data_IF_921963535926
#
_entry.id   IF_921963535926
#
_cell.length_a   1.000
_cell.length_b   1.000
_cell.length_c   1.000
_cell.angle_alpha   90.00
_cell.angle_beta   90.00
_cell.angle_gamma   90.00
#
_symmetry.space_group_name_H-M   'P 1'
#
loop_
_entity.id
_entity.type
_entity.pdbx_description
1 polymer ?
#
# COMPACT_ATOMS: atom_id res chain seq x y z
N UNK A 1 -9.90 -16.50 -11.64
CA UNK A 1 -10.07 -14.92 -11.21
C UNK A 1 -9.65 -14.23 -10.66
N UNK A 2 -8.57 -13.21 -10.81
CA UNK A 2 -7.83 -12.30 -10.03
C UNK A 2 -8.95 -11.48 -9.08
N UNK A 3 -8.68 -11.44 -7.79
CA UNK A 3 -9.59 -11.13 -7.01
C UNK A 3 -8.89 -9.77 -6.92
N UNK A 4 -9.87 -8.84 -6.34
CA UNK A 4 -9.39 -7.12 -6.49
C UNK A 4 -9.71 -6.93 -5.03
N UNK A 5 -8.60 -6.16 -4.43
CA UNK A 5 -8.77 -5.16 -3.11
C UNK A 5 -8.90 -3.49 -3.47
N UNK A 6 -9.92 -2.74 -3.25
CA UNK A 6 -10.05 -1.37 -3.89
C UNK A 6 -9.64 -0.53 -2.32
N UNK A 7 -9.07 0.43 -1.71
CA UNK A 7 -9.13 1.12 -1.09
C UNK A 7 -9.53 2.09 -1.43
N UNK A 8 -10.62 3.00 -0.31
CA UNK A 8 -10.70 4.30 -0.35
C UNK A 8 -10.38 5.27 0.65
N UNK A 9 -10.47 6.20 0.30
CA UNK A 9 -10.13 7.40 1.59
C UNK A 9 -11.14 8.64 1.76
N UNK A 10 -11.48 9.32 2.35
CA UNK A 10 -11.88 10.83 1.87
C UNK A 10 -12.36 11.39 3.72
N UNK A 11 -12.25 12.41 3.33
CA UNK A 11 -12.94 13.46 4.63
C UNK A 11 -14.68 13.71 4.33
N UNK A 12 -15.11 13.44 5.31
CA UNK A 12 -16.05 13.64 5.42
C UNK A 12 -16.74 14.90 6.73
N UNK A 13 -17.58 15.06 6.90
CA UNK A 13 -18.22 16.16 8.05
C UNK A 13 -18.55 15.22 9.41
N UNK A 14 -18.46 15.52 10.29
CA UNK A 14 -18.95 14.89 11.96
C UNK A 14 -20.16 14.68 12.18
N UNK A 15 -21.20 14.84 11.11
CA UNK A 15 -22.61 14.30 11.51
C UNK A 15 -22.20 12.82 10.41
N UNK A 16 -22.11 13.37 9.08
CA UNK A 16 -21.66 12.30 8.19
C UNK A 16 -20.96 10.78 8.71
N UNK A 17 -19.82 11.43 9.43
CA UNK A 17 -18.89 10.47 10.03
C UNK A 17 -19.99 8.97 10.75
N UNK A 18 -20.57 10.19 11.37
CA UNK A 18 -21.47 9.12 12.55
C UNK A 18 -22.10 7.79 11.63
N UNK A 19 -22.48 7.92 10.80
CA UNK A 19 -23.40 7.30 9.71
C UNK A 19 -22.55 6.09 8.99
N UNK A 20 -21.41 6.41 9.06
CA UNK A 20 -20.32 5.76 8.20
C UNK A 20 -19.57 4.68 9.49
N UNK A 21 -20.25 3.26 9.07
CA UNK A 21 -19.95 2.06 9.99
C UNK A 21 -19.22 0.86 9.56
N UNK A 22 -18.95 1.15 7.89
CA UNK A 22 -17.84 0.13 7.66
C UNK A 22 -17.33 1.06 5.92
N UNK A 23 -16.71 0.19 5.38
CA UNK A 23 -16.10 0.60 4.10
C UNK A 23 -17.04 1.10 2.90
N UNK A 24 -17.99 -0.12 2.87
CA UNK A 24 -18.99 -0.03 2.21
C UNK A 24 -19.78 1.23 2.10
N UNK A 25 -19.84 2.13 3.25
CA UNK A 25 -20.28 2.90 3.20
C UNK A 25 -20.13 4.22 2.46
N UNK A 26 -18.77 4.04 2.35
CA UNK A 26 -17.42 4.65 1.73
C UNK A 26 -18.16 5.17 0.30
N UNK A 27 -18.58 3.85 -0.27
CA UNK A 27 -18.69 4.04 -2.02
C UNK A 27 -19.97 5.06 -1.85
N UNK A 28 -20.83 5.47 -1.32
CA UNK A 28 -21.95 6.14 -1.65
C UNK A 28 -21.60 7.81 -1.41
N UNK A 29 -20.47 7.91 -0.58
CA UNK A 29 -20.42 9.48 -0.14
C UNK A 29 -19.48 10.19 -0.82
N UNK A 30 -18.43 9.28 -2.05
CA UNK A 30 -17.58 9.52 -2.44
C UNK A 30 -18.42 10.89 -3.77
N UNK A 31 -17.46 11.52 -4.15
CA UNK A 31 -17.64 12.64 -4.96
C UNK A 31 -16.52 12.97 -5.29
N UNK A 32 -15.82 13.65 -6.97
CA UNK A 32 -14.87 13.81 -7.76
C UNK A 32 -14.65 15.51 -7.26
N UNK A 33 -15.62 16.22 -6.79
CA UNK A 33 -15.56 17.51 -6.04
C UNK A 33 -14.85 17.40 -4.70
N UNK A 34 -14.78 16.29 -4.33
CA UNK A 34 -13.74 16.24 -2.76
C UNK A 34 -12.64 15.82 -2.58
N UNK A 35 -11.56 16.18 -2.22
CA UNK A 35 -10.50 15.20 -1.88
C UNK A 35 -10.85 13.99 -1.44
N UNK A 36 -10.18 13.06 -2.10
CA UNK A 36 -10.16 11.83 -1.86
C UNK A 36 -8.96 10.69 -2.20
N UNK A 37 -8.64 9.66 -1.72
CA UNK A 37 -7.96 8.73 -2.61
C UNK A 37 -8.60 7.48 -2.60
N UNK A 38 -8.31 7.03 -3.72
CA UNK A 38 -9.12 5.44 -4.28
C UNK A 38 -8.20 4.77 -5.15
N UNK A 39 -7.74 3.57 -4.85
CA UNK A 39 -6.73 2.70 -5.83
C UNK A 39 -7.24 1.15 -5.89
N UNK A 40 -6.38 0.69 -6.11
CA UNK A 40 -6.75 -0.62 -6.31
C UNK A 40 -5.58 -1.46 -6.45
N UNK A 41 -5.67 -3.18 -5.34
CA UNK A 41 -4.58 -4.02 -5.54
C UNK A 41 -4.92 -4.80 -6.36
N UNK A 42 -4.46 -5.59 -6.53
CA UNK A 42 -4.64 -7.43 -6.46
C UNK A 42 -4.36 -8.32 -5.20
N UNK A 43 -5.48 -8.57 -4.89
CA UNK A 43 -5.55 -9.90 -3.80
C UNK A 43 -4.83 -8.78 -2.83
N UNK A 44 -4.96 -7.84 -2.51
CA UNK A 44 -4.28 -6.88 -1.23
C UNK A 44 -2.64 -6.85 -1.70
N UNK A 45 -2.45 -7.49 -3.07
CA UNK A 45 -0.90 -7.31 -2.72
C UNK A 45 -0.04 -5.95 -2.09
N UNK A 46 -0.85 -4.49 -2.63
CA UNK A 46 0.01 -3.28 -1.72
C UNK A 46 0.02 -3.70 -0.68
N UNK A 47 -0.95 -3.98 0.38
CA UNK A 47 -1.34 -3.78 1.78
C UNK A 47 -0.74 -4.92 2.50
N UNK A 48 -0.53 -6.16 1.76
CA UNK A 48 0.77 -7.04 2.19
C UNK A 48 2.19 -6.55 2.17
N UNK A 49 2.52 -5.76 1.05
CA UNK A 49 3.48 -5.42 0.80
C UNK A 49 4.22 -4.19 2.31
N UNK A 50 2.89 -3.60 2.07
CA UNK A 50 3.03 -2.36 3.26
C UNK A 50 3.18 -2.53 4.54
N UNK A 51 2.22 -3.99 4.83
CA UNK A 51 2.42 -4.69 5.52
C UNK A 51 3.76 -5.93 6.57
N UNK A 52 4.56 -5.82 5.25
CA UNK A 52 6.16 -6.14 5.37
C UNK A 52 7.06 -5.32 5.89
N UNK A 53 6.72 -4.24 5.09
CA UNK A 53 7.73 -2.95 5.40
C UNK A 53 7.43 -2.63 6.76
N UNK A 54 6.19 -2.03 7.12
CA UNK A 54 5.81 -1.55 8.60
C UNK A 54 6.20 -2.70 9.41
N UNK A 55 6.30 -3.89 9.56
CA UNK A 55 6.34 -4.69 10.40
C UNK A 55 7.62 -4.28 11.00
N UNK A 56 8.73 -4.14 9.81
CA UNK A 56 10.15 -4.16 10.09
C UNK A 56 10.58 -2.78 10.40
N UNK A 57 9.52 -1.81 10.22
CA UNK A 57 9.93 -0.25 10.77
C UNK A 57 9.27 -0.54 12.53
N UNK A 58 7.84 -0.54 12.60
CA UNK A 58 7.73 -0.37 13.73
C UNK A 58 6.51 -2.10 14.55
N UNK A 59 7.24 -3.06 14.66
CA UNK A 59 6.27 -4.20 15.05
C UNK A 59 5.27 -4.35 16.16
N UNK A 60 4.78 -2.74 16.61
CA UNK A 60 3.89 -2.89 17.67
C UNK A 60 2.81 -2.06 17.09
N UNK A 61 2.83 -1.23 16.09
CA UNK A 61 2.50 -0.30 16.08
C UNK A 61 0.86 -0.44 14.97
N UNK A 62 -0.01 -0.03 15.85
CA UNK A 62 -1.32 0.09 14.75
C UNK A 62 -1.76 0.91 14.30
N UNK A 63 -1.14 1.01 12.14
CA UNK A 63 -1.09 1.60 11.66
C UNK A 63 -2.27 1.63 11.02
N UNK A 64 -2.76 2.20 10.63
CA UNK A 64 -4.21 3.04 10.28
C UNK A 64 -5.25 2.55 8.37
N UNK A 65 -3.93 2.02 7.67
CA UNK A 65 -3.53 1.90 6.33
C UNK A 65 -3.92 0.33 5.90
N UNK A 66 -3.58 -0.56 7.93
CA UNK A 66 -3.39 -1.94 7.79
C UNK A 66 -4.57 -2.42 8.56
N UNK A 67 -5.57 -1.20 8.41
CA UNK A 67 -7.00 -2.05 8.97
C UNK A 67 -7.70 -1.95 8.07
N UNK A 68 -9.46 -2.87 8.23
CA UNK A 68 -10.40 -3.12 6.97
C UNK A 68 -11.11 -1.67 6.92
N UNK A 69 -11.00 -1.12 7.83
CA UNK A 69 -11.82 0.85 8.21
C UNK A 69 -11.03 1.20 9.33
N UNK A 70 -10.76 2.43 8.80
CA UNK A 70 -10.54 3.46 10.12
C UNK A 70 -11.26 5.08 10.04
N UNK A 71 -11.70 4.92 11.15
CA UNK A 71 -12.33 6.59 10.88
C UNK A 71 -10.81 7.79 12.14
N UNK A 72 -10.69 8.15 11.60
CA UNK A 72 -9.62 9.71 12.11
C UNK A 72 -9.94 10.79 12.53
N UNK A 73 -9.97 10.94 13.40
CA UNK A 73 -10.30 12.45 14.08
C UNK A 73 -9.26 13.25 15.04
N UNK A 74 -9.23 14.27 15.11
CA UNK A 74 -8.39 15.36 15.85
C UNK A 74 -6.65 14.50 16.18
N UNK A 75 -6.62 14.46 17.58
CA UNK A 75 -5.01 13.05 17.21
C UNK A 75 -5.21 12.17 16.95
N UNK A 76 -5.72 11.17 16.20
CA UNK A 76 -5.35 10.36 15.49
C UNK A 76 -5.10 10.77 14.10
N UNK A 77 -5.80 11.95 13.59
CA UNK A 77 -5.30 12.33 12.02
C UNK A 77 -3.86 12.92 12.44
N UNK A 78 -3.42 13.53 13.54
CA UNK A 78 -1.98 14.20 13.62
C UNK A 78 -1.09 12.97 13.95
N UNK A 79 -1.31 12.31 14.48
CA UNK A 79 -0.97 10.30 14.29
C UNK A 79 -0.27 9.80 13.49
N UNK A 80 -2.05 9.68 12.22
CA UNK A 80 -1.73 8.67 11.02
C UNK A 80 -0.66 10.20 10.44
N UNK A 81 -0.63 11.68 9.91
CA UNK A 81 0.20 12.31 9.21
C UNK A 81 1.72 11.84 9.61
N UNK A 82 2.06 12.17 11.27
CA UNK A 82 3.47 11.75 11.80
C UNK A 82 4.04 10.22 11.42
N UNK A 83 2.81 9.34 11.32
CA UNK A 83 3.63 7.76 11.33
C UNK A 83 4.00 7.63 9.64
N UNK A 84 3.05 8.45 8.36
CA UNK A 84 3.22 8.39 7.29
C UNK A 84 5.04 9.66 7.15
N UNK A 85 4.45 10.13 7.41
CA UNK A 85 5.97 11.18 7.28
C UNK A 85 7.05 10.62 7.57
N UNK A 86 6.79 9.52 8.75
CA UNK A 86 8.49 9.17 9.61
C UNK A 86 8.52 7.71 8.95
N UNK A 87 7.60 7.20 8.01
CA UNK A 87 7.70 5.83 7.45
C UNK A 87 8.77 6.42 6.03
N UNK A 88 8.04 7.02 5.19
CA UNK A 88 8.59 7.41 4.12
C UNK A 88 9.92 8.32 4.23
N UNK A 89 10.45 9.23 4.93
CA UNK A 89 11.78 9.44 5.76
C UNK A 89 12.30 8.80 6.04
N UNK A 90 11.86 7.61 7.06
CA UNK A 90 13.44 6.27 6.94
C UNK A 90 13.21 5.59 6.18
N UNK A 91 12.60 5.28 4.78
CA UNK A 91 12.69 4.31 3.56
C UNK A 91 13.72 5.59 2.91
N UNK A 92 13.60 6.97 2.73
CA UNK A 92 14.56 7.52 2.00
C UNK A 92 15.77 7.46 2.88
N UNK A 93 16.00 7.66 3.95
CA UNK A 93 17.24 7.54 4.52
C UNK A 93 17.66 6.21 4.83
N UNK A 94 17.21 4.79 4.94
CA UNK A 94 17.63 3.46 5.09
C UNK A 94 16.46 2.53 4.09
N UNK A 95 16.85 3.23 2.43
CA UNK A 95 16.22 2.18 1.49
C UNK A 95 16.44 0.26 1.77
N UNK A 96 17.69 0.14 2.57
CA UNK A 96 17.63 -1.29 2.70
C UNK A 96 17.03 -1.83 3.53
N UNK A 97 16.05 -0.60 4.47
CA UNK A 97 14.87 -2.05 5.12
C UNK A 97 13.71 -2.50 3.82
N UNK A 98 13.29 -1.76 3.39
CA UNK A 98 12.86 -2.19 1.94
C UNK A 98 13.17 -3.44 1.44
N UNK A 99 13.93 -3.24 0.98
CA UNK A 99 14.93 -4.38 0.22
C UNK A 99 14.91 -5.29 1.68
N UNK A 100 15.17 -5.43 2.97
CA UNK A 100 14.80 -6.51 3.60
C UNK A 100 13.58 -7.12 4.02
N UNK A 101 12.67 -5.82 3.77
CA UNK A 101 11.13 -6.61 3.97
C UNK A 101 10.23 -7.41 3.31
N UNK A 102 11.27 -7.05 1.37
CA UNK A 102 10.89 -8.01 0.26
C UNK A 102 11.46 -8.56 0.10
N UNK A 103 12.48 -9.27 0.81
CA UNK A 103 13.36 -10.40 0.24
C UNK A 103 12.42 -11.95 -0.08
N UNK A 104 12.46 -12.73 -0.71
CA UNK A 104 12.18 -13.96 -0.82
C UNK A 104 12.41 -14.82 -1.08
N UNK A 105 12.75 -15.92 -0.47
CA UNK A 105 13.68 -17.41 -0.36
C UNK A 105 14.02 -17.96 -2.01
N UNK A 106 15.31 -17.54 -2.02
CA UNK A 106 15.79 -18.42 -3.70
C UNK A 106 15.40 -19.53 -3.75
N UNK A 107 14.00 -19.87 -4.94
CA UNK A 107 13.86 -21.05 -5.21
C UNK A 107 14.12 -20.76 -7.06
N UNK A 108 14.86 -21.78 -7.45
CA UNK A 108 15.81 -21.58 -9.09
C UNK A 108 14.41 -22.48 -9.40
N UNK A 109 13.54 -23.32 -8.88
CA UNK A 109 13.04 -24.20 -9.52
C UNK A 109 11.10 -24.12 -8.71
N UNK A 110 9.92 -24.30 -9.32
CA UNK A 110 8.66 -24.79 -8.96
C UNK A 110 8.11 -25.83 -10.18
N UNK A 111 6.44 -26.10 -8.96
CA UNK A 111 5.91 -26.73 -9.61
C UNK A 111 4.53 -26.22 -9.81
N UNK A 112 4.16 -26.10 -11.15
CA UNK A 112 3.50 -25.75 -11.85
C UNK A 112 2.10 -26.84 -12.01
N UNK A 113 0.93 -26.06 -11.07
CA UNK A 113 -0.53 -27.00 -11.56
C UNK A 113 -1.63 -26.18 -12.17
N UNK A 114 -1.72 -27.20 -13.37
CA UNK A 114 -2.63 -26.75 -14.28
C UNK A 114 -3.86 -27.78 -14.58
N UNK A 115 -4.69 -27.51 -14.38
CA UNK A 115 -5.87 -28.19 -14.63
C UNK A 115 -5.72 -29.30 -15.61
N UNK A 116 -6.14 -30.44 -15.51
CA UNK A 116 -5.78 -31.54 -16.95
C UNK A 116 -4.26 -32.11 -17.12
N UNK A 117 -3.50 -31.14 -16.63
CA UNK A 117 -1.74 -31.75 -16.34
C UNK A 117 -1.62 -32.13 -15.04
N UNK A 118 -0.06 -33.64 -15.09
CA UNK A 118 0.21 -33.79 -13.72
C UNK A 118 1.22 -32.34 -13.91
N UNK A 119 1.40 -32.26 -12.40
CA UNK A 119 2.22 -31.31 -12.23
C UNK A 119 3.70 -30.81 -12.69
N UNK A 120 3.44 -30.04 -13.54
CA UNK A 120 5.07 -29.71 -14.37
C UNK A 120 6.15 -28.91 -13.30
N UNK A 121 7.07 -29.78 -13.50
CA UNK A 121 8.27 -28.49 -13.25
C UNK A 121 8.76 -27.78 -14.36
N UNK A 122 8.96 -26.28 -13.55
CA UNK A 122 9.56 -25.44 -14.13
C UNK A 122 10.39 -24.67 -13.62
N UNK A 123 11.32 -23.95 -14.31
CA UNK A 123 12.81 -23.38 -13.47
C UNK A 123 12.56 -21.82 -13.63
N UNK A 124 12.82 -20.86 -12.92
CA UNK A 124 12.43 -19.59 -12.14
C UNK A 124 13.77 -18.95 -12.89
N UNK A 125 13.58 -18.13 -13.88
CA UNK A 125 13.99 -17.65 -14.72
C UNK A 125 14.37 -15.72 -13.70
N UNK A 126 15.52 -15.75 -12.82
CA UNK A 126 15.76 -14.19 -12.34
C UNK A 126 16.57 -13.71 -13.43
N UNK A 127 15.91 -12.54 -13.22
CA UNK A 127 16.89 -11.44 -13.77
C UNK A 127 18.28 -10.92 -13.68
N UNK A 128 19.31 -11.37 -14.56
CA UNK A 128 20.80 -11.35 -14.75
C UNK A 128 21.37 -10.12 -13.71
N UNK A 129 21.10 -9.28 -13.15
CA UNK A 129 21.58 -8.46 -12.32
C UNK A 129 20.59 -8.99 -10.90
N UNK A 130 20.11 -10.08 -10.62
CA UNK A 130 19.40 -10.14 -9.29
C UNK A 130 20.41 -10.32 -8.49
N UNK A 131 20.07 -9.78 -7.29
CA UNK A 131 21.22 -10.13 -5.65
C UNK A 131 20.56 -11.23 -5.20
N UNK A 132 21.73 -12.43 -5.11
CA UNK A 132 20.58 -13.59 -4.09
C UNK A 132 22.13 -13.65 -3.21
N UNK A 133 21.75 -13.54 -2.26
CA UNK A 133 22.44 -13.74 -0.72
C UNK A 133 21.99 -14.60 0.12
N UNK A 134 22.86 -15.39 0.81
CA UNK A 134 22.32 -16.32 1.74
C UNK A 134 20.85 -17.33 1.70
N UNK A 135 20.64 -17.59 0.33
CA UNK A 135 19.19 -18.28 0.05
C UNK A 135 18.25 -17.19 0.08
N UNK A 136 18.42 -15.88 -0.25
CA UNK A 136 17.21 -15.30 -0.51
C UNK A 136 17.54 -14.45 -1.75
N UNK A 137 16.52 -14.06 -2.44
CA UNK A 137 16.73 -13.41 -3.59
C UNK A 137 16.14 -12.12 -3.21
N UNK A 138 16.94 -10.77 -3.61
CA UNK A 138 16.38 -8.56 -3.07
C UNK A 138 15.92 -9.01 -4.79
N UNK A 139 14.58 -8.57 -4.24
CA UNK A 139 13.54 -7.94 -5.30
C UNK A 139 13.55 -6.60 -5.65
N UNK A 140 13.97 -5.71 -4.73
CA UNK A 140 14.76 -4.55 -4.92
C UNK A 140 15.72 -4.08 -4.24
N UNK A 141 16.47 -3.81 -4.89
CA UNK A 141 17.89 -3.03 -4.20
C UNK A 141 17.72 -1.87 -4.09
N UNK A 142 18.33 -1.26 -3.21
CA UNK A 142 18.36 0.14 -2.22
C UNK A 142 17.76 1.34 -3.21
N UNK A 143 18.82 0.96 -4.50
CA UNK A 143 18.79 2.65 -5.18
C UNK A 143 17.75 2.16 -6.57
N UNK A 144 16.84 1.09 -6.11
CA UNK A 144 15.73 0.88 -7.37
C UNK A 144 14.55 1.38 -6.18
N UNK A 145 14.56 1.05 -5.30
CA UNK A 145 13.48 1.52 -3.93
C UNK A 145 13.64 3.10 -3.83
N UNK A 146 14.93 3.86 -4.01
CA UNK A 146 14.95 5.01 -4.13
C UNK A 146 14.66 5.72 -5.23
N UNK A 147 14.88 5.13 -6.54
CA UNK A 147 14.27 5.21 -7.84
C UNK A 147 12.26 5.48 -7.50
N UNK A 148 12.08 4.34 -7.38
CA UNK A 148 10.47 4.29 -6.92
C UNK A 148 10.12 5.33 -6.56
N UNK A 149 10.34 5.79 -4.98
CA UNK A 149 9.97 6.82 -3.81
C UNK A 149 9.98 8.07 -5.21
N UNK A 150 11.02 8.40 -5.47
CA UNK A 150 10.93 9.88 -5.99
C UNK A 150 10.15 9.89 -7.44
N UNK A 151 9.97 8.98 -8.31
CA UNK A 151 9.12 8.69 -9.43
C UNK A 151 7.79 9.03 -8.51
N UNK A 152 7.24 8.67 -7.53
CA UNK A 152 6.09 8.19 -6.99
C UNK A 152 5.20 9.61 -7.17
N UNK A 153 3.88 9.80 -7.69
CA UNK A 153 3.40 11.06 -7.53
C UNK A 153 2.12 11.16 -6.69
N UNK A 154 1.65 12.45 -6.27
CA UNK A 154 0.30 12.35 -5.20
C UNK A 154 -0.78 12.57 -6.53
N UNK A 155 -1.51 11.88 -6.46
CA UNK A 155 -2.49 11.92 -6.96
C UNK A 155 -4.04 11.24 -6.21
N UNK A 156 -5.67 11.74 -6.42
CA UNK A 156 -6.71 11.00 -5.99
C UNK A 156 -6.55 9.45 -6.65
N UNK A 157 -6.20 9.01 -7.85
CA UNK A 157 -6.09 8.01 -8.08
C UNK A 157 -4.65 7.44 -8.34
N UNK A 158 -3.76 7.04 -7.49
CA UNK A 158 -2.18 6.79 -7.63
C UNK A 158 -2.30 5.68 -8.10
N UNK A 159 -3.10 4.56 -9.26
CA UNK A 159 -3.27 3.52 -9.78
C UNK A 159 -1.95 3.85 -10.86
N UNK A 160 -1.23 3.08 -11.71
CA UNK A 160 -0.13 2.91 -12.61
C UNK A 160 -0.76 2.50 -13.82
N UNK A 161 -0.25 3.22 -14.62
CA UNK A 161 -0.86 2.37 -16.32
C UNK A 161 0.00 1.37 -16.74
N UNK A 162 1.37 1.26 -16.04
CA UNK A 162 2.23 0.10 -16.20
C UNK A 162 1.99 -0.64 -15.53
N UNK A 163 1.24 -0.46 -14.69
CA UNK A 163 1.41 -1.43 -13.36
C UNK A 163 -0.34 -1.68 -12.65
N UNK A 164 -1.06 -2.08 -14.01
CA UNK A 164 -2.53 -2.09 -13.47
C UNK A 164 -2.83 -3.07 -12.24
N UNK A 165 -2.23 -4.21 -11.85
CA UNK A 165 -2.23 -4.65 -10.18
C UNK A 165 -1.91 -4.20 -9.41
N UNK A 166 -1.45 -3.51 -9.24
CA UNK A 166 -0.87 -2.32 -7.77
C UNK A 166 -0.10 -3.25 -7.04
N UNK A 167 0.76 -3.88 -8.14
CA UNK A 167 2.00 -4.70 -7.42
C UNK A 167 3.14 -3.93 -7.09
N UNK A 168 4.21 -3.08 -7.56
CA UNK A 168 4.71 -2.28 -7.44
C UNK A 168 5.25 -1.55 -6.02
N UNK A 169 6.49 -1.48 -5.99
CA UNK A 169 6.70 -0.37 -4.61
C UNK A 169 6.57 1.20 -5.32
N UNK A 170 6.57 1.56 -6.11
CA UNK A 170 5.87 2.82 -6.97
C UNK A 170 4.61 2.94 -6.66
N UNK A 171 3.90 2.42 -6.75
CA UNK A 171 2.39 2.15 -6.33
C UNK A 171 1.93 2.44 -5.13
N UNK A 172 3.27 1.36 -4.32
CA UNK A 172 2.54 1.66 -3.11
C UNK A 172 3.24 3.09 -2.52
N UNK A 173 4.12 3.63 -2.80
CA UNK A 173 4.34 5.10 -2.93
C UNK A 173 3.67 6.20 -3.06
N UNK A 174 3.36 5.75 -4.05
CA UNK A 174 2.00 6.84 -4.23
C UNK A 174 1.01 6.77 -3.78
N UNK A 175 0.46 5.63 -3.01
CA UNK A 175 -0.74 5.55 -2.29
C UNK A 175 -0.08 6.42 -1.06
N UNK A 176 1.26 6.39 -0.09
CA UNK A 176 1.41 6.76 0.99
C UNK A 176 1.80 8.52 0.80
N UNK A 177 2.24 8.50 -0.36
CA UNK A 177 2.21 10.16 -1.10
C UNK A 177 0.75 11.02 -0.66
N UNK A 178 -0.04 10.16 -1.20
CA UNK A 178 -1.05 10.65 -1.97
C UNK A 178 -2.15 10.48 -0.42
N UNK A 179 -2.06 9.37 0.68
CA UNK A 179 -2.76 9.62 1.97
C UNK A 179 -2.31 11.25 3.07
N UNK A 180 -0.59 11.09 2.32
CA UNK A 180 -0.02 11.98 3.13
C UNK A 180 -0.78 13.43 2.97
N UNK A 181 -0.85 13.66 2.00
CA UNK A 181 -1.55 14.88 1.01
C UNK A 181 -3.34 15.14 1.50
N UNK A 182 -3.50 14.05 1.89
CA UNK A 182 -5.37 14.00 2.03
C UNK A 182 -5.25 14.19 3.33
N UNK A 183 -4.47 13.52 4.20
CA UNK A 183 -4.15 14.15 5.59
C UNK A 183 -3.60 15.49 5.74
N UNK A 184 -3.05 16.17 5.02
CA UNK A 184 -2.47 17.48 4.84
C UNK A 184 -3.78 18.48 4.73
N UNK A 185 -4.79 18.14 4.07
CA UNK A 185 -5.44 19.11 3.17
C UNK A 185 -6.71 18.75 4.20
N UNK A 186 -7.36 18.10 5.51
CA UNK A 186 -8.23 18.05 6.14
C UNK A 186 -8.23 19.22 7.35
N UNK A 187 -9.10 19.97 7.43
CA UNK A 187 -9.40 20.90 8.64
C UNK A 187 -9.66 19.87 9.54
N UNK A 188 -9.04 19.57 10.88
CA UNK A 188 -9.01 18.19 12.11
C UNK A 188 -9.89 18.85 12.66
N UNK A 189 -10.26 19.83 12.60
CA UNK A 189 -11.47 20.40 13.50
C UNK A 189 -12.91 20.46 13.45
N UNK A 190 -13.07 20.10 12.18
CA UNK A 190 -14.39 20.11 11.02
C UNK A 190 -14.82 18.94 10.25
N UNK A 191 -13.33 17.97 10.17
CA UNK A 191 -13.79 16.59 9.26
C UNK A 191 -12.99 15.80 10.04
N UNK A 192 -13.49 14.27 10.06
CA UNK A 192 -13.23 13.23 10.03
C UNK A 192 -12.63 12.25 8.95
N UNK A 193 -10.92 11.77 8.62
CA UNK A 193 -10.62 11.00 7.71
C UNK A 193 -11.61 9.67 7.36
N UNK A 194 -12.34 9.46 7.21
CA UNK A 194 -12.76 8.30 6.86
C UNK A 194 -11.89 7.21 5.72
N UNK A 195 -11.43 6.11 5.93
CA UNK A 195 -10.68 4.86 5.53
C UNK A 195 -11.18 3.24 4.99
N UNK A 196 -11.20 2.80 4.57
CA UNK A 196 -11.77 1.48 4.00
C UNK A 196 -11.05 0.87 2.85
N UNK A 197 -11.15 -0.90 3.14
CA UNK A 197 -10.77 -1.41 2.39
C UNK A 197 -12.14 -2.29 1.58
N UNK A 198 -12.36 -2.32 0.58
CA UNK A 198 -13.15 -3.24 0.15
C UNK A 198 -12.61 -4.68 -0.80
N UNK A 199 -13.20 -5.75 -0.40
CA UNK A 199 -12.90 -6.75 -1.32
C UNK A 199 -13.95 -7.39 -2.17
N UNK A 200 -13.93 -7.27 -3.34
CA UNK A 200 -14.90 -7.84 -4.62
C UNK A 200 -14.42 -8.83 -4.98
#
# INVERSE_FOLDING_TARGET
>A
MAWYSYTLALPVDLKTAKTVNDASALTGLYSEDCPFVHTSSRNGAMLGLLAQIYALYLPQSDFYLLRDFAQLQGQALEKAKQEITELLARIQQNPALVSEATKTPYTPYLTLQTDGFEPLEAELVYPSDALILEGFFYGYPPEEVLQALHKAEVSSHPDLPHDPDGESLEYLFCLLKSHLWLLQAIDPSTHVLCYGELNT
#
